data_IF_959763341384
#
_entry.id   IF_959763341384
#
_cell.length_a   1.000
_cell.length_b   1.000
_cell.length_c   1.000
_cell.angle_alpha   90.00
_cell.angle_beta   90.00
_cell.angle_gamma   90.00
#
_symmetry.space_group_name_H-M   'P 1'
#
loop_
_entity.id
_entity.type
_entity.pdbx_description
1 polymer ?
#
# COMPACT_ATOMS: atom_id res chain seq x y z
N UNK A 1 5.31 -24.05 -18.03
CA UNK A 1 5.62 -23.68 -16.85
C UNK A 1 4.35 -24.07 -15.74
N UNK A 2 4.88 -25.41 -14.86
CA UNK A 2 3.89 -26.08 -13.87
C UNK A 2 3.98 -25.78 -12.70
N UNK A 3 3.14 -25.61 -12.11
CA UNK A 3 2.39 -25.02 -10.75
C UNK A 3 3.23 -25.41 -9.94
N UNK A 4 4.29 -26.61 -9.65
CA UNK A 4 4.84 -27.34 -8.97
C UNK A 4 6.76 -25.99 -8.77
N UNK A 5 6.77 -25.67 -9.85
CA UNK A 5 8.01 -24.46 -9.68
C UNK A 5 7.87 -23.72 -8.93
N UNK A 6 6.63 -22.78 -9.21
CA UNK A 6 5.94 -21.88 -8.37
C UNK A 6 6.24 -22.18 -6.68
N UNK A 7 5.59 -23.09 -6.03
CA UNK A 7 5.62 -23.54 -4.94
C UNK A 7 6.89 -23.76 -4.42
N UNK A 8 7.70 -24.33 -4.90
CA UNK A 8 9.59 -24.64 -4.58
C UNK A 8 9.57 -22.82 -4.50
N UNK A 9 9.72 -22.58 -5.58
CA UNK A 9 10.52 -20.92 -5.38
C UNK A 9 9.35 -20.01 -4.47
N UNK A 10 8.20 -20.26 -4.39
CA UNK A 10 7.31 -19.76 -2.63
C UNK A 10 7.97 -19.92 -1.67
N UNK A 11 8.69 -21.35 -1.52
CA UNK A 11 8.92 -21.78 -0.09
C UNK A 11 10.20 -21.18 0.21
N UNK A 12 11.03 -20.89 -0.36
CA UNK A 12 12.58 -20.25 -0.80
C UNK A 12 12.61 -18.49 -0.17
N UNK A 13 11.35 -18.03 -0.68
CA UNK A 13 10.96 -16.58 -0.52
C UNK A 13 10.99 -16.19 1.13
N UNK A 14 11.62 -16.05 1.29
CA UNK A 14 11.68 -14.69 2.79
C UNK A 14 10.94 -13.49 3.54
N UNK A 15 9.12 -13.86 3.53
CA UNK A 15 8.48 -12.54 3.54
C UNK A 15 8.25 -12.21 4.93
N UNK A 16 8.76 -10.74 4.46
CA UNK A 16 8.85 -9.97 6.02
C UNK A 16 7.84 -8.79 5.84
N UNK A 17 6.66 -9.23 6.31
CA UNK A 17 5.20 -8.27 6.44
C UNK A 17 5.10 -7.02 7.81
N UNK A 18 4.92 -6.31 7.59
CA UNK A 18 5.07 -5.34 8.57
C UNK A 18 3.88 -4.35 8.65
N UNK A 19 3.37 -4.81 9.55
CA UNK A 19 1.47 -4.86 10.30
C UNK A 19 1.86 -3.63 11.45
N UNK A 20 0.70 -2.30 11.10
CA UNK A 20 0.44 -1.96 12.40
C UNK A 20 0.10 -3.04 13.53
N UNK A 21 0.35 -2.54 14.62
CA UNK A 21 0.33 -3.33 16.15
C UNK A 21 -0.96 -4.26 16.07
N UNK A 22 -2.60 -2.77 16.24
CA UNK A 22 -3.88 -3.10 15.93
C UNK A 22 -3.87 -4.80 14.88
N UNK A 23 -3.40 -4.51 13.58
CA UNK A 23 -3.28 -5.56 12.59
C UNK A 23 -2.93 -6.57 12.66
N UNK A 24 -1.54 -6.40 13.25
CA UNK A 24 -0.54 -7.64 13.76
C UNK A 24 -1.81 -8.49 14.75
N UNK A 25 -2.30 -7.93 15.86
CA UNK A 25 -3.24 -8.37 16.63
C UNK A 25 -4.23 -9.31 16.29
N UNK A 26 -5.20 -8.72 14.80
CA UNK A 26 -5.42 -9.55 13.72
C UNK A 26 -5.44 -10.70 13.15
N UNK A 27 -4.12 -11.03 12.97
CA UNK A 27 -3.88 -11.47 11.81
C UNK A 27 -2.53 -12.67 12.34
N UNK A 28 -2.14 -12.30 13.91
CA UNK A 28 -1.20 -13.16 14.62
C UNK A 28 -1.86 -15.03 15.08
N UNK A 29 -3.43 -15.17 15.05
CA UNK A 29 -4.25 -16.12 15.52
C UNK A 29 -3.66 -17.13 13.99
N UNK A 30 -3.90 -16.74 12.93
CA UNK A 30 -4.04 -17.49 11.81
C UNK A 30 -2.42 -18.52 11.57
N UNK A 31 -2.74 -19.83 11.37
CA UNK A 31 -1.82 -20.93 11.05
C UNK A 31 -0.67 -20.05 9.57
N UNK A 32 0.28 -20.05 9.45
CA UNK A 32 1.28 -19.10 8.77
C UNK A 32 2.42 -20.30 8.17
N UNK A 33 2.75 -20.09 7.15
CA UNK A 33 3.71 -20.43 6.70
C UNK A 33 5.73 -20.26 7.47
N UNK A 34 6.52 -21.06 7.18
CA UNK A 34 7.70 -20.52 8.31
C UNK A 34 8.24 -19.67 7.88
N UNK A 35 8.35 -19.51 6.17
CA UNK A 35 8.89 -18.26 5.66
C UNK A 35 8.71 -16.72 5.91
N UNK A 36 7.24 -16.34 6.77
CA UNK A 36 6.71 -15.66 6.93
C UNK A 36 7.31 -15.31 8.31
N UNK A 37 8.08 -13.83 8.52
CA UNK A 37 8.12 -13.43 9.59
C UNK A 37 7.22 -11.94 9.90
N UNK A 38 6.81 -11.69 10.87
CA UNK A 38 6.07 -10.28 11.38
C UNK A 38 6.81 -9.46 11.72
N UNK A 39 7.00 -8.57 11.34
CA UNK A 39 7.52 -7.05 11.98
C UNK A 39 6.69 -5.83 12.49
N UNK A 40 6.71 -5.03 13.72
CA UNK A 40 5.38 -3.93 13.52
C UNK A 40 5.93 -2.67 14.08
N UNK A 41 5.35 -1.97 13.54
CA UNK A 41 5.34 -0.63 13.58
C UNK A 41 5.50 -0.22 15.19
N UNK A 42 5.71 1.58 15.32
CA UNK A 42 4.83 1.84 16.60
C UNK A 42 3.17 2.53 16.28
N UNK A 43 2.62 1.81 17.11
CA UNK A 43 1.52 3.13 17.01
C UNK A 43 0.94 4.46 17.00
N UNK A 44 0.97 4.45 15.53
CA UNK A 44 1.68 6.02 14.91
C UNK A 44 -0.40 6.63 14.21
N UNK A 45 -1.13 5.44 14.63
CA UNK A 45 -2.27 5.60 14.00
C UNK A 45 -3.65 5.57 15.03
N UNK A 46 -4.70 6.14 14.57
CA UNK A 46 -5.84 5.91 15.67
C UNK A 46 -6.48 4.43 15.40
N UNK A 47 -6.79 4.10 16.29
CA UNK A 47 -7.68 2.70 16.52
C UNK A 47 -8.38 2.09 14.97
N UNK A 48 -8.25 0.73 14.34
CA UNK A 48 -8.93 0.31 13.72
C UNK A 48 -10.40 0.33 13.52
N UNK A 49 -10.42 -0.37 15.18
CA UNK A 49 -12.03 -0.23 15.39
C UNK A 49 -12.85 0.59 15.37
N UNK A 50 -12.41 1.73 15.68
CA UNK A 50 -12.67 3.36 15.73
C UNK A 50 -12.52 4.64 14.57
N UNK A 51 -12.39 3.42 13.15
CA UNK A 51 -12.11 4.31 12.70
C UNK A 51 -13.52 5.03 11.57
N UNK A 52 -14.27 4.27 11.72
CA UNK A 52 -15.46 4.97 11.15
C UNK A 52 -15.74 6.69 12.06
N UNK A 53 -15.57 6.60 13.22
CA UNK A 53 -15.86 8.12 13.91
C UNK A 53 -14.95 9.48 13.18
N UNK A 54 -13.72 8.82 12.66
CA UNK A 54 -12.91 9.63 11.95
C UNK A 54 -12.56 9.27 11.14
N UNK A 55 -13.23 8.78 9.69
CA UNK A 55 -12.44 8.14 8.79
C UNK A 55 -11.63 8.86 7.65
N UNK A 56 -11.66 10.02 7.80
CA UNK A 56 -10.74 11.07 6.76
C UNK A 56 -9.46 11.20 7.62
N UNK A 57 -9.40 11.14 8.95
CA UNK A 57 -8.51 11.82 9.89
C UNK A 57 -7.74 10.24 10.11
N UNK A 58 -8.28 9.32 9.91
CA UNK A 58 -7.74 7.86 10.11
C UNK A 58 -7.03 7.66 8.66
N UNK A 59 -7.96 7.94 7.46
CA UNK A 59 -6.82 7.56 6.21
C UNK A 59 -5.56 8.57 6.02
N UNK A 60 -6.06 9.82 6.89
CA UNK A 60 -4.79 11.05 6.35
C UNK A 60 -3.92 10.51 7.48
N UNK A 61 -3.82 9.79 8.41
CA UNK A 61 -3.05 9.08 9.26
C UNK A 61 -2.12 7.95 8.56
N UNK A 62 -2.47 7.46 8.13
CA UNK A 62 -1.90 6.02 7.75
C UNK A 62 -1.59 6.52 6.30
N UNK A 63 -1.81 7.52 5.51
CA UNK A 63 -0.84 8.16 4.49
C UNK A 63 0.09 9.42 4.77
N UNK A 64 0.30 9.51 6.32
CA UNK A 64 1.58 10.32 6.26
C UNK A 64 2.19 9.89 7.67
N UNK A 65 1.99 8.73 8.87
CA UNK A 65 2.39 9.02 9.94
C UNK A 65 3.52 7.29 10.00
N UNK A 66 3.02 6.78 9.03
CA UNK A 66 3.29 4.93 8.70
C UNK A 66 4.48 4.90 7.82
N UNK A 67 4.96 5.90 7.09
CA UNK A 67 5.94 6.16 6.40
C UNK A 67 7.61 6.25 7.33
N UNK A 68 7.54 6.68 8.17
CA UNK A 68 9.02 6.91 8.63
C UNK A 68 8.87 5.88 9.64
N UNK A 69 8.07 5.01 10.56
CA UNK A 69 8.52 3.99 11.19
C UNK A 69 9.21 2.66 10.10
N UNK A 70 8.07 2.24 9.40
CA UNK A 70 8.51 1.66 7.90
C UNK A 70 9.28 1.70 7.44
N UNK A 71 10.16 2.77 6.76
CA UNK A 71 11.40 3.43 6.61
C UNK A 71 12.08 2.63 7.74
N UNK A 72 12.29 3.25 8.74
CA UNK A 72 13.52 2.62 10.07
C UNK A 72 13.27 1.45 10.29
N UNK A 73 12.18 0.50 9.98
CA UNK A 73 12.42 -0.94 9.83
C UNK A 73 13.44 -1.39 8.92
N UNK A 74 13.20 -0.85 7.29
CA UNK A 74 14.19 -1.32 7.13
C UNK A 74 15.70 -1.04 6.87
N UNK A 75 15.82 -0.09 8.07
CA UNK A 75 17.39 -0.02 8.45
C UNK A 75 18.45 -1.24 9.28
N UNK A 76 16.85 -2.30 9.39
CA UNK A 76 17.26 -3.22 10.83
C UNK A 76 17.14 -4.32 9.81
N UNK A 77 16.91 -4.68 8.55
CA UNK A 77 16.88 -6.09 8.26
C UNK A 77 17.83 -6.02 6.22
N UNK A 78 18.15 -7.12 6.24
CA UNK A 78 18.81 -7.04 5.22
C UNK A 78 17.67 -6.70 3.69
N UNK A 79 18.49 -5.54 2.60
CA UNK A 79 17.98 -5.15 1.84
C UNK A 79 17.08 -6.03 0.96
N UNK A 80 15.59 -6.15 1.04
CA UNK A 80 14.46 -6.75 0.34
C UNK A 80 15.02 -6.66 -1.09
N UNK A 81 14.75 -7.67 -1.92
CA UNK A 81 14.24 -8.00 -3.48
C UNK A 81 13.39 -6.79 -4.00
N UNK A 82 12.40 -6.89 -3.34
CA UNK A 82 11.03 -6.55 -3.60
C UNK A 82 9.89 -5.75 -2.25
N UNK A 83 9.56 -4.73 -2.60
CA UNK A 83 8.36 -4.03 -1.52
C UNK A 83 6.71 -4.55 -2.54
N UNK A 84 6.35 -6.13 -1.38
CA UNK A 84 4.93 -5.60 -1.90
C UNK A 84 4.41 -4.68 -1.13
N UNK A 85 3.25 -3.89 -1.57
CA UNK A 85 2.73 -2.86 -0.56
C UNK A 85 1.13 -2.79 -1.79
N UNK A 86 0.56 -2.64 -0.75
CA UNK A 86 -1.20 -1.95 -0.83
C UNK A 86 -1.29 -0.82 -1.82
N UNK A 87 -2.20 -0.53 -2.77
CA UNK A 87 -2.07 0.64 -3.44
C UNK A 87 -2.34 1.80 -2.89
N UNK A 88 -2.85 1.50 -1.90
CA UNK A 88 -3.37 2.77 -0.68
C UNK A 88 -2.15 3.25 0.31
N UNK A 89 -0.91 2.81 0.33
CA UNK A 89 0.36 2.95 1.06
C UNK A 89 1.29 3.68 -0.08
N UNK A 90 0.95 4.82 -0.23
CA UNK A 90 1.11 5.31 -1.18
C UNK A 90 2.98 6.10 -1.39
N UNK A 91 3.51 6.00 0.30
CA UNK A 91 4.40 6.26 0.51
C UNK A 91 5.35 5.03 0.26
N UNK A 92 5.27 4.09 -0.22
CA UNK A 92 5.69 2.54 -0.10
C UNK A 92 6.58 3.26 -1.50
N UNK A 93 5.86 3.71 -2.62
CA UNK A 93 6.59 3.72 -3.77
C UNK A 93 8.05 5.14 -2.96
N UNK A 94 7.53 5.72 -2.17
CA UNK A 94 8.83 6.85 -1.98
C UNK A 94 9.92 6.32 -1.58
N UNK A 95 9.72 5.12 -0.53
CA UNK A 95 10.62 4.56 -0.05
C UNK A 95 11.47 3.44 -0.92
N UNK A 96 10.62 2.53 -1.78
CA UNK A 96 11.13 1.83 -3.06
C UNK A 96 12.58 2.84 -3.69
N UNK A 97 11.83 4.09 -4.29
CA UNK A 97 12.53 4.90 -4.69
C UNK A 97 13.71 5.48 -4.39
N UNK A 98 13.81 5.60 -2.61
CA UNK A 98 15.15 6.08 -2.33
C UNK A 98 15.79 5.02 -2.32
N UNK A 99 15.59 4.07 -1.91
CA UNK A 99 16.12 2.77 -1.51
C UNK A 99 16.79 1.72 -2.82
N UNK A 100 16.28 2.44 -3.77
CA UNK A 100 16.18 1.21 -4.85
C UNK A 100 15.93 0.28 -4.82
N UNK A 101 14.49 -0.18 -4.10
CA UNK A 101 13.88 -1.14 -4.40
C UNK A 101 12.90 -1.47 -4.86
N UNK A 102 12.80 -1.91 -5.84
CA UNK A 102 11.20 -2.18 -7.20
C UNK A 102 10.20 -2.43 -5.74
N UNK A 103 9.15 -1.60 -6.36
CA UNK A 103 7.75 -1.85 -5.55
C UNK A 103 7.23 -2.58 -6.81
N UNK A 104 5.99 -3.33 -6.21
CA UNK A 104 4.80 -4.10 -6.45
C UNK A 104 3.61 -4.03 -6.06
N UNK A 105 2.65 -2.93 -6.69
CA UNK A 105 1.46 -2.11 -6.59
C UNK A 105 0.42 -3.86 -6.27
N UNK A 106 0.09 -3.89 -4.83
CA UNK A 106 -0.92 -4.78 -4.66
C UNK A 106 -2.32 -4.16 -4.67
N UNK A 107 -3.75 -4.47 -5.30
CA UNK A 107 -4.79 -3.68 -5.34
C UNK A 107 -5.41 -4.61 -4.68
N UNK A 108 -6.17 -4.33 -3.27
CA UNK A 108 -6.96 -5.73 -2.67
C UNK A 108 -8.86 -5.62 -2.94
N UNK A 109 -8.94 -4.91 -3.54
CA UNK A 109 -10.57 -4.18 -4.07
C UNK A 109 -10.74 -5.09 -5.14
N UNK A 110 -12.14 -4.68 -5.71
CA UNK A 110 -12.62 -5.59 -6.64
C UNK A 110 -12.00 -4.78 -8.19
N UNK A 111 -11.89 -5.17 -9.24
CA UNK A 111 -11.51 -5.04 -10.56
C UNK A 111 -12.16 -3.87 -11.31
N UNK A 112 -13.55 -4.12 -10.66
CA UNK A 112 -14.43 -2.38 -11.19
C UNK A 112 -14.16 -1.27 -10.58
N UNK A 113 -13.85 -1.35 -9.27
CA UNK A 113 -13.62 0.17 -8.52
C UNK A 113 -12.20 0.08 -8.73
N UNK A 114 -11.05 -0.40 -9.41
CA UNK A 114 -9.97 -0.52 -9.90
C UNK A 114 -10.14 0.64 -11.38
N UNK A 115 -11.16 0.19 -12.00
CA UNK A 115 -11.20 0.62 -13.70
C UNK A 115 -12.02 1.88 -13.34
N UNK A 116 -12.82 2.11 -12.27
CA UNK A 116 -13.41 3.37 -11.67
C UNK A 116 -12.44 4.31 -11.52
N UNK A 117 -11.29 4.01 -11.06
CA UNK A 117 -10.14 5.19 -10.16
C UNK A 117 -9.06 5.15 -11.35
N UNK A 118 -8.71 4.20 -12.01
CA UNK A 118 -8.00 4.82 -13.31
C UNK A 118 -8.42 5.09 -14.49
N UNK A 119 -9.57 5.69 -14.50
CA UNK A 119 -10.94 6.43 -15.82
C UNK A 119 -11.36 7.15 -14.91
N UNK A 120 -11.16 7.68 -14.00
CA UNK A 120 -12.02 9.08 -13.03
C UNK A 120 -11.89 10.10 -13.89
N UNK A 121 -10.86 10.52 -14.92
CA UNK A 121 -11.50 11.44 -15.68
C UNK A 121 -12.38 11.43 -16.42
N UNK A 122 -12.47 10.02 -17.37
CA UNK A 122 -13.56 9.88 -18.16
C UNK A 122 -15.21 9.94 -17.41
N UNK A 123 -15.43 9.85 -16.32
CA UNK A 123 -16.46 10.25 -15.33
C UNK A 123 -16.74 11.53 -15.45
N UNK A 124 -15.81 12.15 -14.66
CA UNK A 124 -15.71 13.26 -14.70
C UNK A 124 -15.97 14.47 -16.06
N UNK A 125 -15.32 13.85 -17.22
CA UNK A 125 -15.32 14.71 -18.66
C UNK A 125 -16.61 14.32 -19.12
N UNK A 126 -17.84 13.35 -18.70
CA UNK A 126 -19.19 12.41 -18.79
C UNK A 126 -19.87 13.31 -17.85
N UNK A 127 -19.69 13.79 -16.74
CA UNK A 127 -21.03 14.24 -15.86
C UNK A 127 -21.31 12.99 -15.01
N UNK A 128 -20.43 11.97 -14.88
CA UNK A 128 -21.15 10.86 -14.22
C UNK A 128 -20.84 11.00 -12.74
N UNK A 129 -19.77 12.15 -12.20
CA UNK A 129 -19.24 11.70 -10.95
C UNK A 129 -19.70 13.05 -10.66
N UNK A 130 -20.30 13.57 -9.34
CA UNK A 130 -20.48 14.66 -8.92
C UNK A 130 -19.53 14.61 -7.78
N UNK A 131 -18.75 13.90 -7.25
CA UNK A 131 -17.73 14.27 -6.10
C UNK A 131 -16.63 14.82 -6.21
N UNK A 132 -16.49 15.53 -5.59
CA UNK A 132 -15.26 16.70 -5.40
C UNK A 132 -14.06 15.64 -4.87
N UNK A 133 -13.20 15.12 -6.02
CA UNK A 133 -11.96 14.23 -5.68
C UNK A 133 -10.88 15.17 -5.23
N UNK A 134 -10.87 16.75 -4.99
CA UNK A 134 -9.63 16.99 -4.51
C UNK A 134 -9.25 16.35 -3.24
N UNK A 135 -9.76 15.47 -2.74
CA UNK A 135 -8.65 14.98 -1.77
C UNK A 135 -8.85 13.04 -1.60
N UNK A 136 -9.30 12.60 -2.80
CA UNK A 136 -9.42 11.29 -3.45
C UNK A 136 -7.85 10.73 -4.16
N UNK A 137 -6.99 10.13 -3.51
CA UNK A 137 -5.76 9.73 -4.34
C UNK A 137 -5.86 9.70 -5.43
N UNK A 138 -5.34 10.63 -6.31
CA UNK A 138 -5.54 10.43 -8.02
C UNK A 138 -4.71 9.60 -8.21
N UNK A 139 -5.16 8.40 -8.64
CA UNK A 139 -4.23 7.42 -9.82
C UNK A 139 -3.98 8.07 -11.23
N UNK A 140 -2.46 8.62 -11.48
CA UNK A 140 -2.15 8.66 -12.27
C UNK A 140 -1.26 7.16 -12.76
N UNK A 141 -2.05 6.63 -13.62
CA UNK A 141 -0.50 5.10 -14.41
C UNK A 141 -0.54 6.02 -15.60
N UNK A 142 0.68 6.17 -15.25
CA UNK A 142 1.72 6.41 -16.43
C UNK A 142 2.27 4.99 -17.61
N UNK A 143 1.26 4.39 -18.42
CA UNK A 143 1.63 3.33 -18.56
C UNK A 143 3.03 3.24 -19.62
N UNK A 144 3.66 4.76 -19.82
CA UNK A 144 4.37 4.86 -21.30
C UNK A 144 5.59 4.74 -20.60
N UNK A 145 5.88 5.25 -19.23
CA UNK A 145 7.49 4.83 -17.94
C UNK A 145 7.57 3.07 -17.63
N UNK A 146 8.17 2.82 -18.17
CA UNK A 146 8.93 1.26 -17.44
C UNK A 146 8.45 1.20 -16.30
N UNK A 147 8.03 2.27 -14.95
CA UNK A 147 7.59 2.81 -13.87
C UNK A 147 6.55 3.01 -13.44
N UNK A 148 5.79 2.08 -12.61
CA UNK A 148 4.04 2.82 -12.12
C UNK A 148 5.13 4.01 -11.19
N UNK A 149 4.62 5.25 -12.04
CA UNK A 149 4.44 6.72 -10.84
C UNK A 149 3.17 6.45 -10.21
N UNK A 150 2.92 6.28 -9.01
CA UNK A 150 1.60 6.72 -8.17
C UNK A 150 2.27 8.27 -7.98
N UNK A 151 1.79 9.49 -8.92
CA UNK A 151 1.89 11.00 -8.60
C UNK A 151 0.60 11.35 -7.67
N UNK A 152 0.96 11.57 -6.17
CA UNK A 152 0.30 11.73 -5.20
C UNK A 152 0.43 13.46 -5.63
N UNK A 153 -1.11 13.79 -6.06
CA UNK A 153 -1.24 15.65 -6.11
C UNK A 153 -1.87 15.56 -5.19
N UNK A 154 -1.71 16.03 -3.75
CA UNK A 154 -2.54 16.56 -2.64
C UNK A 154 -2.58 17.93 -3.42
N UNK A 155 -4.10 18.88 -3.36
CA UNK A 155 -4.42 20.05 -3.70
C UNK A 155 -4.86 20.41 -2.02
N UNK A 156 -4.20 19.96 -1.10
CA UNK A 156 -4.50 20.63 0.28
C UNK A 156 -3.73 21.95 -0.19
N UNK A 157 -4.13 23.04 -0.39
CA UNK A 157 -3.57 24.61 -0.02
C UNK A 157 -3.65 24.64 1.68
N UNK A 158 -2.27 24.50 2.21
CA UNK A 158 -1.87 24.68 3.58
C UNK A 158 -3.10 25.66 4.23
#
# INVERSE_FOLDING_TARGET
MELTDVDEALLSCQILAIPYPEWFSFLKSDPKPDNIQFLTIPNVIPSEKERSKDFEGFVKAVFTKMEAPVDSILDAVPKPNLILADSFLPWAVSIGERRNIPVASFWPMSLTIFSIVCHHQLLLANGHFEANLTGIVTCRIDMSKKHLNLNIHSNIKI
#
